data_IF_690838962220
#
_entry.id   IF_690838962220
#
_cell.length_a   1.000
_cell.length_b   1.000
_cell.length_c   1.000
_cell.angle_alpha   90.00
_cell.angle_beta   90.00
_cell.angle_gamma   90.00
#
_symmetry.space_group_name_H-M   'P 1'
#
loop_
_entity.id
_entity.type
_entity.pdbx_description
1 polymer ?
#
# COMPACT_ATOMS: atom_id res chain seq x y z
N UNK A 1 -30.12 -53.72 -23.44
CA UNK A 1 -29.48 -52.44 -22.50
C UNK A 1 -29.93 -52.33 -21.48
N UNK A 2 -28.55 -52.68 -20.18
CA UNK A 2 -28.47 -51.89 -18.72
C UNK A 2 -29.26 -52.62 -17.94
N UNK A 3 -28.93 -53.41 -16.77
CA UNK A 3 -28.02 -53.14 -16.38
C UNK A 3 -28.63 -53.59 -14.88
N UNK A 4 -27.88 -54.87 -14.14
CA UNK A 4 -28.48 -55.70 -12.78
C UNK A 4 -28.79 -54.79 -12.16
N UNK A 5 -30.39 -54.37 -11.35
CA UNK A 5 -30.24 -54.20 -9.98
C UNK A 5 -30.22 -55.48 -8.82
N UNK A 6 -28.69 -55.34 -8.28
CA UNK A 6 -29.14 -56.15 -7.00
C UNK A 6 -29.86 -55.91 -6.35
N UNK A 7 -30.92 -56.60 -6.31
CA UNK A 7 -31.62 -56.40 -5.03
C UNK A 7 -31.08 -57.16 -4.07
N UNK A 8 -30.63 -56.77 -2.74
CA UNK A 8 -30.45 -57.06 -1.56
C UNK A 8 -30.95 -57.90 -0.94
N UNK A 9 -31.19 -59.27 -1.18
CA UNK A 9 -31.89 -60.28 -0.42
C UNK A 9 -31.69 -59.94 0.97
N UNK A 10 -33.42 -59.68 1.41
CA UNK A 10 -34.01 -60.45 2.64
C UNK A 10 -34.25 -61.60 2.92
N UNK A 11 -33.12 -62.10 3.35
CA UNK A 11 -33.35 -63.42 4.00
C UNK A 11 -33.96 -63.63 5.36
N UNK A 12 -35.51 -64.22 5.73
CA UNK A 12 -35.80 -64.15 6.58
C UNK A 12 -36.46 -65.76 6.63
N UNK A 13 -35.12 -66.17 7.36
CA UNK A 13 -35.19 -67.45 8.77
C UNK A 13 -36.32 -67.58 9.11
N UNK A 14 -37.15 -68.52 8.39
CA UNK A 14 -38.03 -68.77 9.24
C UNK A 14 -38.05 -70.34 10.17
N UNK A 15 -37.85 -69.87 11.15
CA UNK A 15 -37.69 -70.89 12.61
C UNK A 15 -38.80 -72.07 12.24
N UNK A 16 -38.26 -73.40 12.15
CA UNK A 16 -39.30 -74.81 11.76
C UNK A 16 -39.01 -75.04 13.39
N UNK A 17 -40.11 -74.77 14.31
CA UNK A 17 -39.77 -75.81 15.62
C UNK A 17 -40.46 -77.08 15.54
N UNK A 18 -39.28 -78.22 15.80
CA UNK A 18 -39.21 -79.30 15.30
C UNK A 18 -39.04 -79.95 16.99
N UNK A 19 -39.89 -80.41 18.04
CA UNK A 19 -39.13 -81.07 19.35
C UNK A 19 -38.88 -82.32 19.25
N UNK A 20 -37.46 -82.57 19.52
CA UNK A 20 -37.34 -83.91 20.27
C UNK A 20 -36.00 -84.04 20.69
N UNK A 21 -35.70 -84.34 21.88
CA UNK A 21 -34.39 -84.71 22.35
C UNK A 21 -33.25 -83.41 23.11
N UNK A 22 -32.54 -83.92 24.66
CA UNK A 22 -32.22 -83.08 25.18
C UNK A 22 -30.57 -82.75 24.76
N UNK A 23 -30.25 -81.63 24.51
CA UNK A 23 -28.74 -81.64 24.46
C UNK A 23 -28.73 -80.20 23.94
N UNK A 24 -28.44 -79.04 24.64
CA UNK A 24 -27.06 -77.47 24.44
C UNK A 24 -28.26 -76.62 22.84
N UNK A 25 -28.86 -76.12 23.31
CA UNK A 25 -28.92 -75.03 22.10
C UNK A 25 -28.02 -74.02 22.24
N UNK A 26 -27.42 -74.28 20.37
CA UNK A 26 -26.52 -73.18 20.05
C UNK A 26 -27.19 -71.68 19.39
N UNK A 27 -27.03 -70.64 20.25
CA UNK A 27 -27.69 -69.64 20.25
C UNK A 27 -26.54 -69.08 19.01
N UNK A 28 -27.15 -69.02 18.11
CA UNK A 28 -26.21 -67.95 16.71
C UNK A 28 -26.75 -66.95 17.13
N UNK A 29 -25.72 -65.85 17.58
CA UNK A 29 -25.91 -64.48 17.48
C UNK A 29 -26.07 -64.05 15.75
N UNK A 30 -27.32 -63.61 16.42
CA UNK A 30 -27.65 -62.94 14.77
C UNK A 30 -26.68 -62.03 14.17
N UNK A 31 -25.38 -62.43 13.27
CA UNK A 31 -24.62 -61.64 12.60
C UNK A 31 -25.59 -60.62 11.78
N UNK A 32 -25.94 -59.59 13.07
CA UNK A 32 -26.28 -58.05 11.83
C UNK A 32 -25.94 -57.71 11.24
N UNK A 33 -26.20 -57.65 9.77
CA UNK A 33 -25.21 -57.12 8.89
C UNK A 33 -24.87 -55.63 8.99
N UNK A 34 -24.39 -55.00 10.14
CA UNK A 34 -24.26 -54.12 10.24
C UNK A 34 -22.77 -54.02 10.27
N UNK A 35 -22.22 -52.93 9.55
CA UNK A 35 -20.52 -53.12 9.58
C UNK A 35 -19.97 -53.02 10.85
N UNK A 36 -18.76 -53.25 11.16
CA UNK A 36 -18.50 -53.93 12.22
C UNK A 36 -17.77 -52.21 12.98
N UNK A 37 -17.67 -52.44 14.40
CA UNK A 37 -16.72 -51.10 14.75
C UNK A 37 -15.64 -50.97 14.51
N UNK A 38 -14.40 -52.11 13.84
CA UNK A 38 -13.30 -51.52 12.92
C UNK A 38 -13.42 -51.34 12.13
N UNK A 39 -14.45 -51.55 10.92
CA UNK A 39 -14.73 -51.36 9.78
C UNK A 39 -15.32 -49.92 9.76
N UNK A 40 -16.42 -49.50 10.95
CA UNK A 40 -16.78 -47.89 10.57
C UNK A 40 -15.51 -47.51 11.03
N UNK A 41 -14.31 -47.87 12.10
CA UNK A 41 -13.82 -46.71 12.60
C UNK A 41 -12.56 -46.63 11.87
N UNK A 42 -12.48 -47.18 10.81
CA UNK A 42 -11.32 -47.25 9.62
C UNK A 42 -12.50 -46.01 8.35
N UNK A 43 -13.30 -45.99 8.46
CA UNK A 43 -14.44 -45.27 7.33
C UNK A 43 -14.67 -43.72 7.61
N UNK A 44 -14.24 -43.70 9.78
CA UNK A 44 -13.91 -42.54 10.27
C UNK A 44 -13.28 -41.22 9.75
N UNK A 45 -13.33 -40.35 9.38
CA UNK A 45 -12.54 -39.07 8.85
C UNK A 45 -13.14 -37.73 9.11
N UNK A 46 -12.42 -36.98 9.46
CA UNK A 46 -12.25 -35.49 9.69
C UNK A 46 -12.66 -35.10 8.12
N UNK A 47 -13.78 -34.04 8.07
CA UNK A 47 -13.83 -33.44 6.38
C UNK A 47 -13.11 -32.12 7.07
N UNK A 48 -12.22 -31.74 6.06
CA UNK A 48 -11.61 -30.35 5.89
C UNK A 48 -12.01 -29.83 4.69
N UNK A 49 -11.84 -28.32 5.24
CA UNK A 49 -12.36 -26.88 4.16
C UNK A 49 -11.12 -27.05 3.21
N UNK A 50 -11.15 -26.65 1.67
CA UNK A 50 -10.03 -26.50 0.96
C UNK A 50 -9.19 -25.48 1.83
N UNK A 51 -7.94 -26.21 1.37
CA UNK A 51 -6.53 -25.92 1.81
C UNK A 51 -6.18 -25.70 3.41
N UNK A 52 -7.06 -26.72 3.71
CA UNK A 52 -6.78 -27.08 5.34
C UNK A 52 -6.18 -28.82 5.36
N UNK A 53 -6.06 -28.90 6.84
CA UNK A 53 -5.20 -30.99 6.64
C UNK A 53 -5.52 -30.64 8.49
N UNK A 54 -4.77 -31.94 8.74
CA UNK A 54 -4.53 -32.19 9.93
C UNK A 54 -3.43 -31.57 10.67
N UNK A 55 -2.53 -30.82 10.02
CA UNK A 55 -0.95 -30.09 10.14
C UNK A 55 -1.47 -28.81 10.02
N UNK A 56 -2.86 -28.48 9.45
CA UNK A 56 -3.06 -27.30 9.28
C UNK A 56 -4.91 -26.83 9.28
N UNK A 57 -5.21 -26.51 10.52
CA UNK A 57 -6.76 -26.39 10.59
C UNK A 57 -6.82 -24.79 10.62
N UNK A 58 -7.35 -24.08 9.68
CA UNK A 58 -8.08 -22.66 9.75
C UNK A 58 -9.35 -22.05 9.94
N UNK A 59 -9.92 -23.16 9.92
CA UNK A 59 -11.51 -23.66 9.33
C UNK A 59 -12.16 -24.72 10.48
N UNK A 60 -13.83 -24.31 10.47
CA UNK A 60 -14.41 -25.34 11.11
C UNK A 60 -14.40 -26.56 10.02
N UNK A 61 -14.46 -27.56 11.13
CA UNK A 61 -14.15 -28.87 10.75
C UNK A 61 -15.27 -29.69 10.48
N UNK A 62 -15.74 -30.74 9.25
CA UNK A 62 -16.72 -31.26 9.52
C UNK A 62 -16.72 -32.80 10.09
N UNK A 63 -17.30 -33.80 10.85
CA UNK A 63 -17.71 -34.11 11.96
C UNK A 63 -18.80 -34.76 11.96
N UNK A 64 -18.35 -36.25 11.32
CA UNK A 64 -19.39 -37.91 11.01
C UNK A 64 -19.82 -37.76 12.27
N UNK A 65 -21.59 -37.79 12.30
CA UNK A 65 -22.32 -38.01 13.65
C UNK A 65 -22.48 -39.37 13.07
N UNK A 66 -22.61 -40.16 11.92
CA UNK A 66 -22.70 -41.25 11.90
C UNK A 66 -21.96 -42.12 10.36
N UNK A 67 -21.45 -43.10 10.48
CA UNK A 67 -20.96 -43.71 9.51
C UNK A 67 -21.20 -45.15 9.37
N UNK A 68 -21.59 -45.50 8.04
CA UNK A 68 -22.30 -46.88 7.96
C UNK A 68 -23.04 -47.10 8.74
N UNK A 69 -24.19 -45.81 9.34
CA UNK A 69 -25.02 -46.38 9.98
C UNK A 69 -25.21 -46.50 11.02
N UNK A 70 -23.84 -46.29 12.29
CA UNK A 70 -23.06 -46.24 12.88
C UNK A 70 -22.95 -45.18 13.80
N UNK A 71 -23.61 -44.65 15.00
CA UNK A 71 -23.82 -43.33 15.61
C UNK A 71 -21.82 -43.36 16.16
N UNK A 72 -21.29 -41.51 15.85
CA UNK A 72 -19.69 -41.43 15.93
C UNK A 72 -20.37 -40.06 16.99
N UNK A 73 -19.84 -40.41 18.18
CA UNK A 73 -19.99 -39.32 18.92
C UNK A 73 -18.19 -38.48 19.10
N UNK A 74 -18.12 -37.02 19.33
CA UNK A 74 -17.03 -36.84 19.12
C UNK A 74 -16.82 -35.96 20.17
N UNK A 75 -14.98 -35.61 20.82
CA UNK A 75 -14.84 -35.14 22.07
C UNK A 75 -13.68 -34.38 21.54
N UNK A 76 -13.55 -33.26 22.11
CA UNK A 76 -12.16 -32.44 22.04
C UNK A 76 -11.00 -32.55 22.97
N UNK A 77 -9.96 -32.65 22.86
CA UNK A 77 -8.91 -32.42 24.24
C UNK A 77 -9.04 -31.08 24.89
N UNK A 78 -8.91 -30.00 24.12
CA UNK A 78 -9.33 -28.78 23.84
C UNK A 78 -10.14 -27.67 22.95
N UNK A 79 -11.41 -27.88 24.20
CA UNK A 79 -12.93 -26.93 23.77
C UNK A 79 -12.42 -25.22 23.46
N UNK A 80 -11.59 -24.70 24.11
CA UNK A 80 -11.25 -23.20 23.65
C UNK A 80 -10.53 -23.33 22.19
N UNK A 81 -10.10 -24.10 21.92
CA UNK A 81 -9.51 -24.53 20.38
C UNK A 81 -10.51 -24.37 19.54
N UNK A 82 -10.79 -26.07 19.75
CA UNK A 82 -11.92 -26.44 18.89
C UNK A 82 -13.22 -27.18 19.37
N UNK A 83 -14.38 -26.30 19.65
CA UNK A 83 -15.66 -26.67 20.40
C UNK A 83 -16.17 -28.06 19.20
N UNK A 84 -17.66 -28.99 19.78
CA UNK A 84 -18.13 -29.72 19.30
C UNK A 84 -19.34 -29.35 19.26
N UNK A 85 -20.28 -28.93 17.80
CA UNK A 85 -21.15 -28.40 18.16
C UNK A 85 -22.18 -29.26 16.94
N UNK A 86 -22.80 -30.90 16.76
CA UNK A 86 -23.26 -31.33 16.46
C UNK A 86 -22.32 -32.31 15.39
N UNK A 87 -22.40 -32.30 14.18
CA UNK A 87 -21.37 -32.79 13.42
C UNK A 87 -20.55 -31.25 12.95
N UNK A 88 -20.39 -30.61 13.81
CA UNK A 88 -19.15 -29.47 13.51
C UNK A 88 -18.36 -29.33 14.36
N UNK A 89 -16.82 -29.26 13.92
CA UNK A 89 -15.73 -29.01 14.77
C UNK A 89 -15.72 -27.15 14.60
N UNK A 90 -16.32 -26.47 15.37
CA UNK A 90 -15.92 -24.63 15.60
C UNK A 90 -14.51 -24.34 15.88
N UNK A 91 -13.73 -24.10 14.85
CA UNK A 91 -12.39 -23.72 15.66
C UNK A 91 -12.39 -22.40 15.84
N UNK A 92 -12.00 -21.75 16.72
CA UNK A 92 -11.44 -20.67 17.19
C UNK A 92 -10.03 -20.11 17.15
N UNK A 93 -10.06 -19.24 17.00
CA UNK A 93 -8.82 -18.44 16.87
C UNK A 93 -7.57 -18.67 17.94
N UNK A 94 -6.52 -18.77 17.47
CA UNK A 94 -5.36 -19.30 18.16
C UNK A 94 -4.18 -18.17 18.19
N UNK A 95 -3.27 -17.92 19.15
CA UNK A 95 -2.46 -16.94 19.23
C UNK A 95 -0.93 -17.29 18.54
N UNK A 96 -1.18 -19.12 18.75
CA UNK A 96 -0.07 -19.79 18.20
C UNK A 96 -0.33 -21.39 17.53
N UNK A 97 0.72 -21.80 16.96
CA UNK A 97 -0.34 -23.28 16.91
C UNK A 97 -0.26 -23.95 17.63
N UNK A 98 -1.62 -24.72 17.83
CA UNK A 98 -2.16 -25.56 18.99
C UNK A 98 -2.41 -27.16 18.49
N UNK A 99 -1.85 -27.72 19.22
CA UNK A 99 -2.51 -29.25 18.49
C UNK A 99 -3.66 -29.93 19.91
N UNK A 100 -4.66 -30.34 19.08
CA UNK A 100 -5.74 -30.64 19.43
C UNK A 100 -6.09 -32.33 18.87
N UNK A 101 -6.45 -33.03 20.28
CA UNK A 101 -6.73 -34.38 19.49
C UNK A 101 -8.55 -34.23 19.68
N UNK A 102 -9.01 -34.87 18.56
CA UNK A 102 -10.54 -34.83 18.23
C UNK A 102 -10.38 -36.74 18.48
N UNK A 103 -11.25 -37.22 19.75
CA UNK A 103 -11.73 -38.69 19.83
C UNK A 103 -13.02 -38.65 18.90
N UNK A 104 -13.02 -39.57 18.11
CA UNK A 104 -14.33 -40.12 17.57
C UNK A 104 -14.75 -41.63 18.48
N UNK A 105 -15.63 -41.58 19.22
CA UNK A 105 -16.52 -42.72 20.13
C UNK A 105 -17.78 -43.27 18.72
N UNK A 106 -17.14 -44.37 18.54
CA UNK A 106 -18.12 -45.30 18.24
C UNK A 106 -18.98 -46.12 17.99
N UNK A 107 -20.01 -46.23 18.52
CA UNK A 107 -21.29 -46.92 19.43
C UNK A 107 -22.30 -48.03 19.07
N UNK A 108 -21.83 -49.16 19.13
CA UNK A 108 -22.85 -50.00 18.81
C UNK A 108 -23.89 -50.72 19.99
N UNK A 109 -24.47 -50.69 20.70
CA UNK A 109 -24.79 -51.05 21.61
C UNK A 109 -24.35 -50.72 23.07
N UNK A 110 -23.92 -51.70 23.34
CA UNK A 110 -22.81 -51.78 24.49
C UNK A 110 -21.54 -51.63 24.31
N UNK A 111 -20.49 -51.73 23.21
CA UNK A 111 -19.67 -52.41 22.32
C UNK A 111 -19.06 -50.50 21.67
N UNK A 112 -18.12 -50.02 22.22
CA UNK A 112 -17.74 -48.97 21.34
C UNK A 112 -16.00 -49.29 21.39
N UNK A 113 -15.81 -47.95 20.54
CA UNK A 113 -13.93 -48.21 19.74
C UNK A 113 -13.92 -46.83 19.73
N UNK A 114 -12.97 -46.56 20.10
CA UNK A 114 -11.89 -44.99 19.76
C UNK A 114 -11.14 -44.89 18.97
N UNK A 115 -11.25 -43.52 18.03
CA UNK A 115 -10.14 -43.14 17.28
C UNK A 115 -9.83 -41.76 17.23
N UNK A 116 -8.26 -41.50 17.41
CA UNK A 116 -8.08 -40.36 17.44
C UNK A 116 -7.81 -39.77 16.73
N UNK A 117 -7.77 -38.44 16.49
CA UNK A 117 -7.12 -37.20 15.37
C UNK A 117 -6.59 -36.44 15.97
N UNK A 118 -5.01 -36.12 15.50
CA UNK A 118 -4.19 -34.61 15.94
C UNK A 118 -4.83 -34.17 15.17
N UNK A 119 -4.90 -33.20 15.73
CA UNK A 119 -5.18 -31.86 14.22
C UNK A 119 -4.22 -30.39 14.91
N UNK A 120 -3.46 -29.89 14.22
CA UNK A 120 -2.46 -28.08 14.38
C UNK A 120 -3.53 -27.59 14.10
N UNK A 121 -4.29 -26.68 14.67
CA UNK A 121 -4.99 -25.25 14.58
C UNK A 121 -3.95 -24.31 14.44
N UNK A 122 -3.76 -23.20 13.36
CA UNK A 122 -2.80 -22.54 13.10
C UNK A 122 -3.58 -21.06 13.38
N UNK A 123 -2.69 -20.42 13.67
CA UNK A 123 -2.78 -18.52 13.61
C UNK A 123 -3.11 -18.34 11.91
N UNK A 124 -4.38 -17.70 11.77
CA UNK A 124 -4.35 -17.51 10.65
C UNK A 124 -3.95 -15.38 11.07
N UNK A 125 -3.37 -15.12 9.36
CA UNK A 125 -2.89 -14.16 8.87
C UNK A 125 -3.26 -13.79 7.38
N UNK A 126 -3.29 -12.21 7.44
CA UNK A 126 -3.33 -11.66 6.07
C UNK A 126 -2.21 -11.04 5.70
N UNK A 127 -2.18 -11.11 4.05
CA UNK A 127 -0.83 -10.52 3.78
C UNK A 127 -1.42 -9.67 3.54
N UNK A 128 -0.54 -8.46 3.71
CA UNK A 128 -0.35 -6.68 3.69
C UNK A 128 0.62 -6.28 2.44
N UNK A 129 0.16 -5.94 1.26
CA UNK A 129 1.36 -5.90 0.18
C UNK A 129 1.02 -4.13 0.18
N UNK A 130 2.63 -3.41 0.10
CA UNK A 130 2.65 -2.34 -0.02
C UNK A 130 3.25 -2.16 -1.52
N UNK A 131 2.47 -1.84 -2.33
CA UNK A 131 2.55 -1.42 -3.75
C UNK A 131 3.67 -0.90 -4.39
N UNK A 132 4.84 -1.33 -5.05
CA UNK A 132 5.85 -1.09 -5.74
C UNK A 132 7.23 -0.77 -4.71
N UNK A 133 6.65 -1.09 -2.85
CA UNK A 133 7.76 -1.33 -1.97
C UNK A 133 7.94 -2.98 -1.23
N UNK A 134 7.92 -3.70 -2.08
CA UNK A 134 7.25 -5.10 -1.66
C UNK A 134 8.59 -5.26 -0.64
N UNK A 135 9.76 -4.28 0.02
CA UNK A 135 10.50 -4.54 0.65
C UNK A 135 9.64 -4.25 2.15
N UNK A 136 8.67 -3.54 2.40
CA UNK A 136 7.62 -3.52 3.57
C UNK A 136 6.07 -4.10 3.66
N UNK A 137 6.64 -5.32 3.15
CA UNK A 137 5.13 -6.58 3.04
C UNK A 137 5.17 -7.19 4.07
N UNK A 138 3.90 -7.54 4.89
CA UNK A 138 4.16 -7.91 6.15
C UNK A 138 2.66 -8.94 6.17
N UNK A 139 2.82 -9.96 7.15
CA UNK A 139 1.30 -10.76 7.54
C UNK A 139 1.35 -10.24 8.83
N UNK A 140 -0.34 -9.81 8.79
CA UNK A 140 -1.24 -9.47 9.93
C UNK A 140 -1.91 -10.81 10.52
N UNK A 141 -1.80 -10.87 11.81
CA UNK A 141 -2.78 -12.04 12.19
C UNK A 141 -4.47 -11.51 11.99
N UNK A 142 -4.93 -12.48 12.07
CA UNK A 142 -6.70 -12.24 11.41
C UNK A 142 -7.05 -11.24 13.17
N UNK A 143 -7.55 -10.35 12.33
CA UNK A 143 -8.47 -9.28 13.22
C UNK A 143 -7.18 -8.64 14.01
N UNK A 144 -5.94 -8.31 13.39
CA UNK A 144 -4.75 -7.70 13.87
C UNK A 144 -4.79 -6.31 13.13
N UNK A 145 -3.94 -5.48 13.62
CA UNK A 145 -3.79 -3.91 13.00
C UNK A 145 -2.36 -4.05 12.41
N UNK A 146 -2.10 -2.62 11.72
CA UNK A 146 -0.33 -2.78 11.14
C UNK A 146 0.06 -1.38 12.09
N UNK A 147 1.27 -1.62 12.86
CA UNK A 147 1.61 -1.38 14.44
C UNK A 147 2.63 -0.24 13.84
N UNK A 148 3.44 -0.80 12.89
CA UNK A 148 4.59 0.10 12.32
C UNK A 148 4.24 -0.09 10.82
N UNK A 149 3.91 1.42 10.74
CA UNK A 149 3.17 1.39 8.92
C UNK A 149 4.77 2.64 8.29
N UNK A 150 5.40 1.97 7.12
CA UNK A 150 6.50 2.21 6.51
C UNK A 150 6.13 4.07 5.96
N UNK A 151 7.22 4.67 6.08
CA UNK A 151 7.14 5.95 5.20
C UNK A 151 8.45 5.87 3.91
N UNK A 152 7.93 5.26 2.73
CA UNK A 152 8.65 5.43 1.67
C UNK A 152 9.29 6.37 1.03
N UNK A 153 10.53 6.12 0.58
CA UNK A 153 11.23 7.68 -0.10
C UNK A 153 11.09 7.49 -1.40
N UNK A 154 10.78 8.63 -2.21
CA UNK A 154 11.05 8.64 -3.91
C UNK A 154 11.11 9.87 -4.30
N UNK A 155 12.36 10.28 -5.02
CA UNK A 155 13.12 11.16 -5.46
C UNK A 155 12.12 12.23 -6.08
N UNK A 156 12.18 13.13 -5.77
CA UNK A 156 11.31 14.63 -6.25
C UNK A 156 9.99 14.10 -5.77
N UNK A 157 9.65 13.58 -4.44
CA UNK A 157 8.25 13.70 -4.19
C UNK A 157 8.28 13.48 -2.76
N UNK A 158 7.68 14.10 -1.89
CA UNK A 158 7.38 13.75 -0.36
C UNK A 158 6.05 13.25 -0.41
N UNK A 159 6.33 11.67 0.85
CA UNK A 159 4.83 11.14 0.55
C UNK A 159 4.05 11.29 1.51
N UNK A 160 2.83 11.07 1.46
CA UNK A 160 2.01 11.73 2.41
C UNK A 160 0.85 10.72 2.94
N UNK A 161 0.44 9.63 2.37
CA UNK A 161 0.06 8.46 3.31
C UNK A 161 -0.71 7.47 2.44
N UNK A 162 -0.76 6.32 2.60
CA UNK A 162 -0.92 5.40 2.24
C UNK A 162 -2.56 5.07 1.92
N UNK A 163 -3.06 4.72 0.69
CA UNK A 163 -4.60 4.07 0.50
C UNK A 163 -5.34 2.86 -0.07
N UNK A 164 -6.51 2.44 -0.28
CA UNK A 164 -6.26 1.32 -0.64
C UNK A 164 -6.75 1.61 -2.45
N UNK A 165 -6.70 2.62 -2.59
CA UNK A 165 -6.67 2.80 -4.23
C UNK A 165 -5.64 3.52 -5.05
N UNK A 166 -4.97 3.64 -6.19
CA UNK A 166 -3.81 4.46 -6.75
C UNK A 166 -4.54 5.94 -5.97
N UNK A 167 -4.04 7.38 -5.92
CA UNK A 167 -4.11 8.15 -5.20
C UNK A 167 -5.51 8.56 -4.31
N UNK A 168 -6.08 7.20 -3.93
CA UNK A 168 -6.90 7.35 -2.90
C UNK A 168 -6.54 7.84 -1.28
N UNK A 169 -7.77 8.21 -0.72
CA UNK A 169 -7.62 9.16 0.31
C UNK A 169 -7.32 8.09 1.63
N UNK A 170 -6.82 8.89 2.25
CA UNK A 170 -5.97 8.02 3.50
C UNK A 170 -6.18 6.93 3.75
N UNK A 171 -5.92 5.83 4.52
CA UNK A 171 -6.47 4.68 5.36
C UNK A 171 -6.20 5.10 7.02
N UNK A 172 -6.67 4.46 7.55
CA UNK A 172 -6.64 4.64 9.20
C UNK A 172 -6.09 3.33 9.35
N UNK A 173 -5.26 3.07 9.80
CA UNK A 173 -4.59 1.53 10.41
C UNK A 173 -4.43 1.00 11.64
N UNK A 174 -5.07 1.97 12.42
CA UNK A 174 -5.91 1.62 13.77
C UNK A 174 -7.28 0.79 13.30
N UNK A 175 -7.91 0.28 11.86
CA UNK A 175 -8.41 -0.33 11.70
C UNK A 175 -7.79 -2.28 11.40
N UNK A 176 -9.25 -2.77 11.50
CA UNK A 176 -8.43 -4.34 11.91
C UNK A 176 -8.35 -4.77 9.94
N UNK A 177 -7.31 -5.37 9.70
CA UNK A 177 -6.92 -6.46 8.45
C UNK A 177 -8.20 -7.34 8.48
N UNK A 178 -9.03 -7.48 7.71
CA UNK A 178 -9.70 -8.47 7.75
C UNK A 178 -9.71 -9.56 6.51
N UNK A 179 -9.10 -9.03 5.60
CA UNK A 179 -8.59 -9.65 4.26
C UNK A 179 -7.17 -9.49 3.60
N UNK A 180 -6.41 -10.15 2.70
CA UNK A 180 -5.32 -9.86 2.15
C UNK A 180 -5.93 -8.39 1.11
N UNK A 181 -4.71 -7.45 1.58
CA UNK A 181 -4.89 -6.04 1.35
C UNK A 181 -3.57 -5.83 0.86
N UNK A 182 -4.00 -4.54 -0.54
CA UNK A 182 -2.56 -4.10 -0.81
C UNK A 182 -2.93 -2.65 -0.66
N UNK A 183 -1.91 -2.00 0.16
CA UNK A 183 -2.03 -0.40 0.00
C UNK A 183 -0.91 0.28 -1.16
N UNK A 184 -1.32 1.40 -1.63
CA UNK A 184 -0.83 2.57 -2.50
C UNK A 184 -0.31 3.59 -1.80
N UNK A 185 0.59 4.05 -2.26
CA UNK A 185 1.62 5.23 -1.51
C UNK A 185 0.84 6.26 -2.44
N UNK A 186 1.03 7.63 -1.49
CA UNK A 186 0.03 8.98 -2.06
C UNK A 186 1.01 9.85 -2.08
N UNK A 187 2.07 10.68 -3.28
CA UNK A 187 2.60 11.39 -2.81
C UNK A 187 2.23 13.10 -3.49
N UNK A 188 3.15 14.03 -2.93
CA UNK A 188 2.63 15.10 -3.29
C UNK A 188 4.06 15.68 -4.51
N UNK A 189 4.29 15.91 -6.02
CA UNK A 189 5.63 16.24 -6.41
C UNK A 189 6.06 17.55 -5.53
N UNK A 190 7.70 17.29 -5.29
CA UNK A 190 8.04 18.60 -5.14
C UNK A 190 7.84 19.57 -5.55
N UNK A 191 7.81 20.68 -5.67
CA UNK A 191 8.12 22.18 -6.51
C UNK A 191 9.45 22.40 -6.92
N UNK A 192 10.11 22.21 -7.77
CA UNK A 192 11.13 22.03 -8.51
C UNK A 192 11.28 23.47 -9.25
N UNK A 193 10.42 24.73 -9.37
CA UNK A 193 10.59 25.96 -9.96
C UNK A 193 10.09 26.50 -8.95
N UNK A 194 10.33 28.10 -8.85
CA UNK A 194 10.36 29.18 -8.13
C UNK A 194 10.57 29.69 -9.34
N UNK A 195 9.80 31.58 -9.07
CA UNK A 195 9.16 32.73 -9.73
C UNK A 195 10.15 33.63 -8.60
N UNK A 196 11.59 34.54 -10.04
CA UNK A 196 12.23 35.57 -9.68
C UNK A 196 11.77 37.13 -10.52
N UNK A 197 12.64 37.93 -9.83
CA UNK A 197 12.21 39.54 -11.01
C UNK A 197 13.35 39.29 -11.66
N UNK A 198 13.29 40.47 -12.79
CA UNK A 198 14.79 40.77 -13.35
C UNK A 198 14.15 42.76 -13.78
N UNK A 199 14.80 43.23 -12.84
CA UNK A 199 14.57 44.33 -12.79
C UNK A 199 16.01 45.40 -13.64
N UNK A 200 14.96 46.65 -14.75
CA UNK A 200 15.85 47.23 -15.56
C UNK A 200 15.53 48.72 -15.10
N UNK A 201 17.12 49.04 -14.60
CA UNK A 201 17.21 50.54 -14.55
C UNK A 201 17.80 51.76 -15.53
N UNK A 202 17.21 52.70 -15.83
CA UNK A 202 17.83 53.59 -17.19
C UNK A 202 17.97 54.99 -16.38
N UNK A 203 19.45 55.39 -16.45
CA UNK A 203 19.81 56.84 -16.17
C UNK A 203 18.54 57.82 -16.27
N UNK A 204 19.23 58.87 -15.70
CA UNK A 204 17.69 59.74 -15.49
C UNK A 204 18.56 60.94 -16.48
N UNK A 205 17.63 62.00 -17.20
CA UNK A 205 18.15 62.56 -17.91
C UNK A 205 18.48 64.07 -17.26
N UNK A 206 17.54 64.32 -15.88
CA UNK A 206 17.69 65.79 -15.08
C UNK A 206 18.89 65.11 -13.69
N UNK A 207 19.29 64.11 -13.23
CA UNK A 207 19.76 63.91 -12.34
C UNK A 207 20.63 62.90 -12.45
N UNK A 208 21.84 62.51 -11.79
CA UNK A 208 22.77 61.70 -11.88
C UNK A 208 21.93 59.87 -11.16
N UNK A 209 21.16 59.96 -10.59
CA UNK A 209 20.19 58.62 -10.48
C UNK A 209 19.49 58.11 -11.71
N UNK A 210 19.05 56.68 -11.55
CA UNK A 210 18.59 55.68 -12.21
C UNK A 210 17.42 55.66 -11.76
N UNK A 211 16.08 55.17 -12.89
CA UNK A 211 15.00 55.03 -12.32
C UNK A 211 14.43 53.63 -12.96
N UNK A 212 13.58 53.21 -12.19
CA UNK A 212 13.04 51.31 -12.81
C UNK A 212 12.33 51.51 -13.65
N UNK A 213 12.54 51.27 -14.63
CA UNK A 213 11.39 51.18 -16.25
C UNK A 213 10.67 49.94 -16.37
N UNK A 214 11.34 48.60 -16.36
CA UNK A 214 10.90 47.11 -16.52
C UNK A 214 10.98 46.57 -15.68
N UNK A 215 9.85 46.17 -15.01
CA UNK A 215 9.87 44.72 -13.82
C UNK A 215 9.43 43.92 -14.54
N UNK A 216 9.89 42.38 -14.88
CA UNK A 216 9.47 41.19 -15.67
C UNK A 216 10.05 40.13 -14.07
N UNK A 217 8.94 39.10 -14.28
CA UNK A 217 8.65 38.22 -13.91
C UNK A 217 8.61 36.98 -14.23
N UNK A 218 10.06 35.98 -14.22
CA UNK A 218 10.55 34.92 -14.67
C UNK A 218 10.42 33.24 -13.91
N UNK A 219 10.44 32.57 -14.60
CA UNK A 219 10.52 31.16 -13.28
C UNK A 219 11.94 30.84 -14.32
N UNK A 220 12.13 29.65 -12.83
CA UNK A 220 13.49 28.47 -13.47
C UNK A 220 13.67 27.70 -12.42
N UNK A 221 14.25 26.13 -12.71
CA UNK A 221 14.71 25.83 -11.98
C UNK A 221 15.35 26.46 -10.70
N UNK A 222 15.13 25.62 -8.96
CA UNK A 222 15.34 25.78 -7.81
C UNK A 222 16.78 25.72 -7.91
N UNK A 223 17.48 26.06 -7.38
CA UNK A 223 19.33 25.97 -6.94
C UNK A 223 19.61 25.84 -8.50
N UNK A 224 19.21 26.39 -9.46
CA UNK A 224 20.10 26.60 -10.95
C UNK A 224 20.48 28.71 -10.64
N UNK A 225 21.48 28.43 -11.27
CA UNK A 225 21.84 29.92 -11.81
C UNK A 225 21.38 30.27 -13.01
N UNK A 226 20.46 31.58 -12.76
CA UNK A 226 20.10 31.89 -14.14
C UNK A 226 20.68 33.77 -14.47
N UNK A 227 20.86 33.92 -15.35
CA UNK A 227 21.24 35.63 -15.86
C UNK A 227 20.46 36.48 -16.50
N UNK A 228 20.39 37.58 -15.99
CA UNK A 228 19.62 38.81 -16.59
C UNK A 228 19.86 39.25 -18.13
N UNK A 229 18.63 38.68 -18.96
CA UNK A 229 18.48 39.23 -20.35
C UNK A 229 18.81 40.48 -20.11
N UNK A 230 19.97 41.42 -21.55
CA UNK A 230 19.85 42.81 -21.14
C UNK A 230 18.79 42.76 -22.68
N UNK A 231 17.97 44.39 -22.13
CA UNK A 231 17.47 44.80 -23.38
C UNK A 231 17.14 46.64 -23.07
N UNK A 232 18.70 46.75 -24.16
CA UNK A 232 19.10 47.94 -24.21
C UNK A 232 18.20 49.05 -25.28
N UNK A 233 17.56 50.10 -24.99
CA UNK A 233 17.01 50.88 -25.67
C UNK A 233 17.78 52.03 -26.21
N UNK A 234 17.00 52.52 -27.19
CA UNK A 234 17.98 53.33 -27.97
C UNK A 234 18.27 54.90 -27.40
N UNK A 235 19.71 54.87 -27.30
CA UNK A 235 20.69 56.50 -26.61
C UNK A 235 20.66 55.58 -25.50
N UNK A 236 20.43 54.26 -25.14
CA UNK A 236 21.46 53.66 -23.63
C UNK A 236 22.39 52.63 -23.96
N UNK A 237 23.05 52.12 -23.04
CA UNK A 237 24.57 51.52 -23.27
C UNK A 237 24.43 50.83 -21.49
N UNK A 238 24.48 49.79 -21.88
CA UNK A 238 24.13 48.63 -20.43
C UNK A 238 25.81 48.96 -19.71
N UNK A 239 25.55 49.14 -18.62
CA UNK A 239 27.08 49.31 -17.37
C UNK A 239 26.49 48.39 -16.49
N UNK A 240 27.79 48.24 -16.20
CA UNK A 240 28.29 47.09 -14.77
C UNK A 240 28.48 48.68 -13.57
N UNK A 241 27.09 48.82 -12.90
CA UNK A 241 26.91 49.20 -12.01
C UNK A 241 27.31 49.14 -10.78
N UNK A 242 27.22 49.78 -9.52
CA UNK A 242 27.49 48.64 -7.89
C UNK A 242 26.79 48.32 -7.48
N UNK A 243 25.47 48.88 -8.07
CA UNK A 243 24.32 48.37 -8.08
C UNK A 243 23.54 46.67 -8.82
N UNK A 244 24.23 46.20 -9.98
CA UNK A 244 23.67 45.23 -10.54
C UNK A 244 24.56 43.96 -10.00
N UNK A 245 23.05 43.03 -10.16
CA UNK A 245 23.37 41.71 -10.05
C UNK A 245 22.69 40.88 -11.04
N UNK A 246 23.53 40.82 -12.04
CA UNK A 246 23.48 40.21 -13.13
C UNK A 246 23.15 38.94 -13.34
N UNK A 247 23.77 37.74 -12.42
CA UNK A 247 23.49 36.22 -12.14
C UNK A 247 23.20 36.18 -10.63
N UNK A 248 22.62 35.02 -10.06
CA UNK A 248 22.32 35.17 -8.99
C UNK A 248 21.33 33.40 -9.59
N UNK A 249 21.46 32.84 -8.07
CA UNK A 249 20.72 31.24 -8.26
C UNK A 249 19.25 31.87 -7.90
N UNK A 250 18.43 31.11 -8.29
CA UNK A 250 17.15 30.98 -8.29
C UNK A 250 16.71 29.83 -6.40
N UNK A 251 15.79 31.40 -6.14
CA UNK A 251 15.68 30.07 -4.46
C UNK A 251 14.51 29.93 -4.44
N UNK A 252 14.33 29.03 -3.69
CA UNK A 252 12.33 28.53 -3.46
C UNK A 252 11.60 29.41 -3.02
N UNK A 253 12.31 30.35 -2.11
CA UNK A 253 11.20 31.45 -1.31
C UNK A 253 11.29 32.40 -2.36
N UNK A 254 11.70 32.58 -3.40
CA UNK A 254 11.38 33.75 -5.02
C UNK A 254 12.02 34.64 -4.52
N UNK A 255 13.38 34.96 -3.61
CA UNK A 255 13.69 36.07 -3.40
C UNK A 255 15.11 36.79 -4.00
N UNK A 256 15.04 35.49 -5.34
CA UNK A 256 15.71 36.40 -5.87
C UNK A 256 15.31 37.82 -6.88
N UNK A 257 16.38 39.05 -7.05
CA UNK A 257 16.43 40.18 -7.85
C UNK A 257 17.49 40.17 -8.37
N UNK A 258 17.10 40.03 -10.27
CA UNK A 258 18.38 40.44 -11.24
C UNK A 258 18.20 41.71 -11.18
N UNK A 259 19.57 42.65 -11.52
CA UNK A 259 18.96 44.23 -11.60
C UNK A 259 20.45 44.50 -13.11
N UNK A 260 19.84 45.10 -14.08
CA UNK A 260 20.24 46.04 -14.50
C UNK A 260 20.45 47.12 -15.48
N UNK A 261 21.67 47.57 -15.22
CA UNK A 261 21.73 49.26 -14.73
C UNK A 261 22.04 49.97 -17.03
N UNK A 262 21.34 50.59 -17.39
CA UNK A 262 21.55 51.09 -18.75
C UNK A 262 21.88 53.04 -18.65
N UNK A 263 22.92 53.58 -18.85
CA UNK A 263 23.64 54.46 -18.80
C UNK A 263 23.18 55.42 -20.11
N UNK A 264 22.75 56.83 -20.35
CA UNK A 264 22.56 57.25 -21.51
C UNK A 264 24.18 57.32 -22.24
N UNK A 265 23.94 57.25 -23.37
CA UNK A 265 25.12 57.72 -24.66
C UNK A 265 25.30 59.44 -24.19
N UNK A 266 26.64 59.44 -23.80
CA UNK A 266 27.57 60.77 -23.87
C UNK A 266 27.54 61.60 -25.22
N UNK A 267 27.32 62.70 -25.92
CA UNK A 267 28.32 63.22 -27.34
C UNK A 267 28.97 64.18 -26.55
N UNK A 268 30.07 64.69 -27.05
CA UNK A 268 30.76 65.91 -26.93
C UNK A 268 30.23 67.37 -27.96
N UNK A 269 30.18 68.38 -27.35
CA UNK A 269 29.48 69.45 -28.27
C UNK A 269 30.80 70.38 -28.36
N UNK A 270 30.85 71.23 -29.38
CA UNK A 270 32.26 71.69 -29.42
C UNK A 270 31.38 72.87 -29.87
N UNK A 271 31.78 74.25 -30.08
CA UNK A 271 31.13 75.41 -29.90
C UNK A 271 32.23 76.12 -31.02
N UNK A 272 31.92 76.61 -31.91
CA UNK A 272 32.61 76.96 -32.98
C UNK A 272 32.93 78.77 -32.70
N UNK A 273 34.08 79.37 -32.93
CA UNK A 273 34.76 80.15 -32.29
C UNK A 273 34.18 81.82 -33.11
N UNK A 274 33.78 81.16 -34.75
CA UNK A 274 33.58 82.33 -35.46
C UNK A 274 34.62 82.73 -35.89
N UNK A 275 35.96 82.44 -36.20
CA UNK A 275 37.25 83.17 -36.22
C UNK A 275 37.83 83.82 -35.16
N UNK A 276 37.50 83.49 -34.13
CA UNK A 276 38.18 83.79 -32.56
C UNK A 276 39.23 83.06 -32.42
N UNK A 277 40.02 83.75 -31.52
CA UNK A 277 41.19 82.77 -30.70
C UNK A 277 40.81 82.23 -29.44
N UNK A 278 41.58 80.99 -28.64
CA UNK A 278 41.55 80.10 -28.03
C UNK A 278 41.09 78.73 -28.12
N UNK A 279 40.75 78.07 -26.64
CA UNK A 279 40.41 76.96 -26.56
C UNK A 279 38.78 76.88 -26.82
N UNK A 280 39.12 76.06 -27.80
CA UNK A 280 37.94 75.69 -28.32
C UNK A 280 36.53 75.09 -27.29
N UNK A 281 35.87 75.67 -26.57
CA UNK A 281 34.96 75.04 -25.49
C UNK A 281 34.28 73.77 -26.08
N UNK A 282 34.13 72.81 -25.25
CA UNK A 282 33.21 71.74 -25.45
C UNK A 282 32.61 71.13 -24.34
N UNK A 283 31.63 69.98 -23.97
CA UNK A 283 30.86 69.82 -23.16
C UNK A 283 30.33 68.12 -23.61
N UNK A 284 30.51 67.62 -23.25
CA UNK A 284 30.14 66.14 -22.63
C UNK A 284 28.60 66.29 -22.33
N UNK A 285 27.52 66.06 -23.03
CA UNK A 285 26.15 65.84 -22.90
C UNK A 285 25.55 64.71 -23.00
N UNK A 286 24.39 64.49 -22.04
CA UNK A 286 23.86 62.89 -22.56
C UNK A 286 22.58 63.40 -23.82
N UNK A 287 22.86 62.66 -24.16
CA UNK A 287 21.85 62.49 -25.58
C UNK A 287 20.76 62.73 -25.66
N UNK A 288 19.96 63.35 -26.07
CA UNK A 288 18.64 64.09 -25.50
C UNK A 288 18.49 65.71 -24.24
N UNK A 289 19.34 66.17 -23.46
CA UNK A 289 19.45 67.30 -23.01
C UNK A 289 19.84 68.10 -23.50
N UNK A 290 19.33 69.37 -22.91
CA UNK A 290 19.58 70.76 -23.65
C UNK A 290 21.34 71.01 -24.06
N UNK A 291 21.21 71.56 -25.08
CA UNK A 291 22.85 71.94 -24.71
C UNK A 291 22.80 73.41 -23.97
N UNK A 292 24.10 73.64 -22.67
CA UNK A 292 24.10 74.83 -22.28
C UNK A 292 25.13 75.62 -23.09
N UNK A 293 25.20 76.36 -23.68
CA UNK A 293 25.82 77.84 -23.98
C UNK A 293 27.10 77.99 -23.14
N UNK A 294 28.00 77.83 -23.06
CA UNK A 294 29.38 77.96 -22.16
C UNK A 294 29.49 79.90 -22.13
#
# INVERSE_FOLDING_TARGET
>A
MNLLKKVAGFIIAVVLVGVLGAGTYYVFDNIQSGSSLEETADNVKIDYQQGDSNRRVTQNLGLANSVNGVEVVWTSSDTSVISIQGNVGVVNDVEEAKHVTLTATIKNGSKEKVKEFVVTVVKKHYNVVFDGFEQFNIKVPFNGVVTNVPTPIKDGFTFKHWSLETNGVSFDFSNKIVKDTTFYAVFDQNNTEATYKVEHYYENLTNNGYTLKVEKSETGTISTLTRAVSIPSDGFIKINHPNSVEVGEIKADGSLVLRVYYQLVRKNVSFDLQGGSGNIPSQAIKVGSKVITP
#
